data_IF_290810528401
#
_entry.id   IF_290810528401
#
_cell.length_a   1.000
_cell.length_b   1.000
_cell.length_c   1.000
_cell.angle_alpha   90.00
_cell.angle_beta   90.00
_cell.angle_gamma   90.00
#
_symmetry.space_group_name_H-M   'P 1'
#
loop_
_entity.id
_entity.type
_entity.pdbx_description
1 polymer ?
#
# COMPACT_ATOMS: atom_id res chain seq x y z
N UNK A 1 -5.23 14.35 20.46
CA UNK A 1 -4.39 13.71 19.44
C UNK A 1 -5.63 13.40 18.45
N UNK A 2 -5.71 14.11 16.89
CA UNK A 2 -6.09 13.35 16.02
C UNK A 2 -6.07 11.86 16.32
N UNK A 3 -6.99 11.39 15.36
CA UNK A 3 -7.25 9.95 14.95
C UNK A 3 -6.14 9.56 14.04
N UNK A 4 -5.71 10.04 13.56
CA UNK A 4 -4.69 9.83 12.33
C UNK A 4 -3.06 9.62 12.95
N UNK A 5 -2.88 10.25 14.02
CA UNK A 5 -1.88 10.46 15.05
C UNK A 5 -1.99 8.88 15.96
N UNK A 6 -3.23 8.67 16.59
CA UNK A 6 -2.99 7.33 17.51
C UNK A 6 -3.27 6.13 16.54
N UNK A 7 -3.57 6.20 14.81
CA UNK A 7 -3.16 5.54 14.01
C UNK A 7 -1.69 4.95 13.63
N UNK A 8 -0.79 6.38 13.03
CA UNK A 8 0.34 6.23 12.77
C UNK A 8 1.20 5.88 14.60
N UNK A 9 0.93 6.11 15.20
CA UNK A 9 1.52 5.72 16.83
C UNK A 9 1.10 4.24 17.03
N UNK A 10 0.32 3.67 16.80
CA UNK A 10 -0.05 2.29 17.10
C UNK A 10 0.46 1.58 15.76
N UNK A 11 0.52 1.71 14.46
CA UNK A 11 1.70 1.11 13.79
C UNK A 11 3.23 0.87 13.76
N UNK A 12 3.73 1.87 14.80
CA UNK A 12 5.01 1.76 15.00
C UNK A 12 5.47 1.24 16.62
N UNK A 13 3.94 1.06 17.15
CA UNK A 13 4.63 1.24 18.66
C UNK A 13 4.93 -0.32 19.07
N UNK A 14 6.14 -0.07 19.93
CA UNK A 14 6.98 -1.37 20.60
C UNK A 14 8.34 -1.66 19.37
N UNK A 15 8.42 -0.47 18.77
CA UNK A 15 9.19 -0.72 17.57
C UNK A 15 9.21 -2.35 16.29
N UNK A 16 7.73 -2.35 16.19
CA UNK A 16 7.08 -2.36 15.17
C UNK A 16 7.26 -2.03 13.88
N UNK A 17 7.40 -2.94 12.97
CA UNK A 17 7.13 -2.39 11.13
C UNK A 17 6.44 -2.50 10.51
N UNK A 18 6.10 -2.14 8.97
CA UNK A 18 5.54 -2.29 8.07
C UNK A 18 5.52 -3.33 7.46
N UNK A 19 4.62 -4.36 6.95
CA UNK A 19 4.99 -5.55 6.00
C UNK A 19 4.35 -4.93 5.20
N UNK A 20 5.07 -4.85 3.84
CA UNK A 20 4.34 -4.08 2.54
C UNK A 20 3.82 -5.89 1.77
N UNK A 21 2.77 -5.86 1.79
CA UNK A 21 2.26 -7.51 0.71
C UNK A 21 1.28 -6.67 -0.10
N UNK A 22 1.68 -5.14 -1.15
CA UNK A 22 0.86 -5.07 -1.74
C UNK A 22 1.94 -5.12 -3.25
N UNK A 23 1.83 -6.55 -3.60
CA UNK A 23 2.76 -6.70 -5.42
C UNK A 23 1.95 -6.76 -5.75
N UNK A 24 1.76 -6.12 -6.80
CA UNK A 24 0.72 -6.37 -8.36
C UNK A 24 0.39 -7.74 -8.41
N UNK A 25 -0.21 -7.74 -9.44
CA UNK A 25 -0.20 -9.41 -9.86
C UNK A 25 0.61 -10.06 -10.30
N UNK A 26 1.08 -8.76 -11.40
CA UNK A 26 2.49 -9.31 -12.72
C UNK A 26 3.85 -9.27 -11.32
N UNK A 27 3.97 -8.64 -10.27
CA UNK A 27 5.16 -8.91 -9.44
C UNK A 27 4.85 -10.44 -8.18
N UNK A 28 3.70 -10.80 -8.23
CA UNK A 28 3.20 -12.18 -7.80
C UNK A 28 3.55 -12.87 -8.51
N UNK A 29 2.93 -12.93 -9.73
CA UNK A 29 3.31 -14.00 -10.88
C UNK A 29 4.90 -14.49 -10.79
N UNK A 30 5.70 -13.56 -10.60
CA UNK A 30 6.97 -13.72 -10.80
C UNK A 30 7.81 -14.19 -9.92
N UNK A 31 6.90 -13.73 -8.52
CA UNK A 31 7.73 -14.43 -7.44
C UNK A 31 7.17 -16.15 -7.33
N UNK A 32 6.02 -16.64 -7.83
CA UNK A 32 4.97 -17.62 -7.86
C UNK A 32 5.52 -18.56 -8.81
N UNK A 33 5.96 -17.91 -9.74
CA UNK A 33 6.67 -18.52 -11.52
C UNK A 33 8.10 -19.18 -10.85
N UNK A 34 8.84 -18.59 -9.81
CA UNK A 34 10.07 -19.21 -9.28
C UNK A 34 10.56 -20.60 -8.49
N UNK A 35 9.08 -20.64 -7.76
CA UNK A 35 8.70 -21.74 -7.29
C UNK A 35 7.94 -22.67 -8.10
N UNK A 36 7.39 -22.70 -9.28
CA UNK A 36 6.78 -23.64 -10.53
C UNK A 36 5.18 -23.55 -9.51
N UNK A 37 4.91 -22.64 -9.48
CA UNK A 37 3.56 -22.32 -9.01
C UNK A 37 2.75 -21.43 -10.04
N UNK A 38 1.33 -21.65 -10.38
CA UNK A 38 0.98 -20.90 -10.77
C UNK A 38 0.61 -19.58 -10.23
N UNK A 39 0.36 -18.30 -10.88
CA UNK A 39 -0.25 -17.18 -10.27
C UNK A 39 -1.88 -16.61 -10.80
N UNK A 40 -2.40 -17.98 -10.16
CA UNK A 40 -4.11 -17.68 -9.61
C UNK A 40 -4.32 -16.97 -8.93
N UNK A 41 -5.46 -16.48 -8.92
CA UNK A 41 -6.27 -15.58 -7.92
C UNK A 41 -5.75 -16.66 -6.03
N UNK A 42 -6.72 -17.65 -6.26
CA UNK A 42 -6.30 -18.70 -4.58
C UNK A 42 -4.88 -18.59 -4.42
N UNK A 43 -4.07 -19.06 -5.23
CA UNK A 43 -2.88 -19.27 -4.98
C UNK A 43 -2.07 -17.88 -4.60
N UNK A 44 -2.57 -16.35 -5.14
CA UNK A 44 -1.83 -15.16 -4.82
C UNK A 44 -2.27 -14.78 -3.41
N UNK A 45 -3.43 -15.68 -2.58
CA UNK A 45 -4.27 -15.42 -1.47
C UNK A 45 -3.93 -16.24 -0.57
N UNK A 46 -3.25 -17.26 -1.06
CA UNK A 46 -2.37 -18.42 -0.02
C UNK A 46 -1.00 -18.14 0.30
N UNK A 47 -0.65 -17.38 -0.65
CA UNK A 47 1.03 -16.37 -0.55
C UNK A 47 0.97 -15.44 0.65
N UNK A 48 -0.26 -15.00 1.01
CA UNK A 48 -0.62 -13.87 1.68
C UNK A 48 -1.66 -14.29 2.81
N UNK A 49 -2.23 -15.40 2.78
CA UNK A 49 -3.09 -15.39 3.96
C UNK A 49 -1.98 -16.18 5.08
N UNK A 50 -0.86 -17.00 4.61
CA UNK A 50 0.67 -17.66 5.20
C UNK A 50 1.21 -16.88 5.82
N UNK A 51 1.24 -15.61 5.35
CA UNK A 51 2.05 -14.41 6.05
C UNK A 51 1.21 -13.72 6.91
N UNK A 52 -0.15 -13.32 7.02
CA UNK A 52 -1.00 -12.67 7.51
C UNK A 52 -1.18 -13.38 9.34
N UNK A 53 -0.94 -14.98 8.80
CA UNK A 53 -1.60 -16.24 9.95
C UNK A 53 -0.11 -16.45 10.72
N UNK A 54 1.02 -16.41 10.12
CA UNK A 54 2.34 -16.34 11.01
C UNK A 54 2.31 -15.74 12.15
N UNK A 55 2.47 -16.18 13.51
CA UNK A 55 2.94 -16.26 14.66
C UNK A 55 3.93 -14.65 15.15
N UNK A 56 4.93 -14.64 13.89
CA UNK A 56 5.54 -13.37 13.73
C UNK A 56 4.93 -12.25 13.79
N UNK A 57 3.84 -11.88 13.12
CA UNK A 57 2.85 -10.43 13.02
C UNK A 57 2.63 -10.12 14.23
N UNK A 58 2.32 -11.02 15.33
CA UNK A 58 2.04 -9.87 16.29
C UNK A 58 3.17 -9.21 16.83
N UNK A 59 4.60 -10.08 16.91
CA UNK A 59 5.45 -9.48 17.60
C UNK A 59 5.87 -8.59 16.91
N UNK A 60 5.98 -8.66 15.25
CA UNK A 60 7.04 -7.41 14.50
C UNK A 60 6.48 -6.78 13.78
N UNK A 61 4.69 -7.03 13.49
CA UNK A 61 4.20 -6.26 12.30
C UNK A 61 3.13 -4.98 13.08
N UNK A 62 3.03 -3.78 12.90
CA UNK A 62 2.11 -2.77 13.37
C UNK A 62 1.29 -2.96 12.07
N UNK A 63 1.89 -3.27 11.12
CA UNK A 63 0.72 -2.03 9.82
C UNK A 63 1.33 -3.46 8.40
N UNK A 64 0.14 -3.70 7.67
CA UNK A 64 -0.01 -4.12 6.35
C UNK A 64 -0.48 -3.12 5.54
N UNK A 65 0.15 -3.38 4.39
CA UNK A 65 0.28 -2.77 3.11
C UNK A 65 -0.68 -3.51 2.08
N UNK A 66 -1.77 -3.67 2.01
CA UNK A 66 -2.59 -4.66 1.13
C UNK A 66 -2.45 -4.17 -0.49
N UNK A 67 -2.53 -5.12 -1.62
CA UNK A 67 -3.30 -4.96 -2.61
C UNK A 67 -4.36 -4.83 -2.90
N UNK A 68 -4.91 -3.83 -4.32
CA UNK A 68 -6.11 -3.48 -4.26
C UNK A 68 -7.68 -5.44 -4.37
N UNK A 69 -6.38 -6.49 -5.00
CA UNK A 69 -7.57 -7.45 -5.06
C UNK A 69 -7.54 -8.19 -3.45
N UNK A 70 -6.36 -8.19 -3.04
CA UNK A 70 -6.27 -8.86 -1.40
C UNK A 70 -7.43 -8.18 -0.65
N UNK A 71 -7.80 -7.09 -0.58
CA UNK A 71 -8.06 -6.62 0.49
C UNK A 71 -9.85 -6.41 0.55
N UNK A 72 -10.29 -7.33 -0.84
CA UNK A 72 -11.67 -7.75 -0.93
C UNK A 72 -11.90 -9.27 -0.50
N UNK A 73 -11.00 -9.87 -0.13
CA UNK A 73 -10.79 -11.47 -0.13
C UNK A 73 -10.12 -11.84 1.33
N UNK A 74 -11.36 -13.32 1.73
CA UNK A 74 -11.47 -13.55 3.00
C UNK A 74 -10.52 -14.96 2.59
N UNK A 75 -10.31 -15.30 4.03
CA UNK A 75 -9.46 -16.57 4.34
C UNK A 75 -10.53 -17.66 3.67
N UNK A 76 -9.78 -18.97 4.07
CA UNK A 76 -10.10 -20.51 3.85
C UNK A 76 -10.94 -20.66 4.68
N UNK A 77 -11.29 -19.61 6.12
CA UNK A 77 -12.04 -19.54 6.79
C UNK A 77 -13.35 -18.91 7.05
N UNK A 78 -13.37 -17.92 5.90
CA UNK A 78 -14.36 -17.44 5.45
C UNK A 78 -14.00 -15.51 6.57
N UNK A 79 -13.13 -15.69 6.75
CA UNK A 79 -12.79 -14.39 8.06
C UNK A 79 -11.70 -13.61 6.90
N UNK A 80 -12.47 -12.33 6.70
CA UNK A 80 -11.83 -11.15 6.07
C UNK A 80 -10.24 -10.58 5.79
N UNK A 81 -9.63 -10.06 5.00
CA UNK A 81 -7.88 -10.52 5.18
C UNK A 81 -7.75 -8.81 6.00
N UNK A 82 -9.11 -7.79 6.03
CA UNK A 82 -8.64 -6.84 6.95
C UNK A 82 -8.84 -7.06 8.49
N UNK A 83 -9.43 -7.67 8.85
CA UNK A 83 -10.03 -8.55 10.04
C UNK A 83 -8.52 -9.64 10.94
N UNK A 84 -8.37 -10.74 9.91
CA UNK A 84 -6.82 -11.37 10.05
C UNK A 84 -6.09 -10.52 10.75
N UNK A 85 -5.47 -9.70 9.70
CA UNK A 85 -4.87 -8.84 10.15
C UNK A 85 -5.08 -7.53 11.61
N UNK A 86 -6.46 -6.99 11.60
CA UNK A 86 -6.50 -6.65 12.84
C UNK A 86 -6.41 -7.48 14.00
N UNK A 87 -6.62 -8.53 13.75
CA UNK A 87 -6.82 -9.72 14.96
C UNK A 87 -5.30 -9.72 15.47
N UNK A 88 -4.48 -9.83 14.40
CA UNK A 88 -3.19 -10.02 14.71
C UNK A 88 -2.58 -8.93 15.78
N UNK A 89 -2.89 -7.74 15.77
CA UNK A 89 -2.79 -6.47 16.22
C UNK A 89 -2.12 -5.43 15.63
N UNK A 90 -2.14 -5.69 13.85
CA UNK A 90 -1.65 -5.13 13.01
C UNK A 90 -2.58 -3.75 13.10
N UNK A 91 -2.20 -2.67 11.58
CA UNK A 91 -3.73 -2.16 10.89
C UNK A 91 -3.70 -2.26 9.69
N UNK A 92 -4.67 -2.59 8.73
CA UNK A 92 -4.80 -2.79 7.22
C UNK A 92 -4.14 -1.53 6.94
N UNK A 93 -3.74 -1.72 5.92
CA UNK A 93 -3.29 -0.22 4.60
C UNK A 93 -3.79 -1.08 3.54
N UNK A 94 -3.53 0.09 2.18
CA UNK A 94 -3.72 -0.26 1.43
C UNK A 94 -2.86 0.60 0.26
N UNK A 95 -2.51 0.30 -0.48
CA UNK A 95 -1.60 0.84 -1.70
C UNK A 95 -2.69 1.24 -2.43
N UNK A 96 -2.91 2.98 -3.00
CA UNK A 96 -3.84 2.86 -3.95
C UNK A 96 -3.86 3.91 -5.12
N UNK A 97 -2.18 3.77 -5.16
CA UNK A 97 -1.57 4.14 -6.81
C UNK A 97 -1.66 3.23 -7.89
N UNK A 98 -1.79 3.39 -9.03
CA UNK A 98 -2.35 2.25 -10.36
C UNK A 98 -0.70 2.28 -11.09
N UNK A 99 0.42 2.57 -9.96
CA UNK A 99 2.03 2.31 -10.83
C UNK A 99 2.06 4.09 -11.75
N UNK A 100 3.50 3.45 -11.72
CA UNK A 100 4.52 4.94 -11.91
C UNK A 100 3.96 4.51 -14.05
N UNK A 101 4.31 5.15 -14.91
CA UNK A 101 4.26 5.49 -16.13
C UNK A 101 4.99 6.83 -16.41
N UNK A 102 5.48 6.72 -17.49
CA UNK A 102 6.66 7.86 -18.54
C UNK A 102 5.83 9.08 -18.25
N UNK A 103 6.23 9.69 -17.60
CA UNK A 103 6.28 11.40 -17.67
C UNK A 103 6.46 12.04 -19.35
N UNK A 104 4.77 12.81 -19.57
CA UNK A 104 5.29 12.99 -20.94
C UNK A 104 5.62 14.30 -21.17
N UNK A 105 6.52 14.69 -21.63
CA UNK A 105 8.33 15.42 -22.40
C UNK A 105 9.16 14.91 -21.32
N UNK A 106 9.25 13.48 -21.30
CA UNK A 106 10.91 13.25 -20.35
C UNK A 106 10.45 11.66 -20.90
N UNK A 107 11.78 11.24 -21.09
CA UNK A 107 11.81 9.78 -21.55
C UNK A 107 12.30 8.46 -20.41
N UNK A 108 12.82 9.22 -19.16
CA UNK A 108 13.51 8.44 -18.38
C UNK A 108 12.35 8.79 -17.09
N UNK A 109 11.60 10.10 -16.82
CA UNK A 109 11.31 10.35 -15.47
C UNK A 109 9.64 9.59 -15.44
N UNK A 110 9.19 9.35 -14.02
CA UNK A 110 8.12 8.34 -14.27
C UNK A 110 6.80 9.49 -13.31
N UNK A 111 5.80 9.62 -13.30
CA UNK A 111 4.69 9.80 -13.03
C UNK A 111 3.64 8.64 -12.39
N UNK A 112 3.09 9.07 -11.15
CA UNK A 112 2.23 7.65 -10.78
C UNK A 112 1.03 7.88 -10.91
N UNK A 113 0.53 7.16 -11.58
CA UNK A 113 -1.13 7.53 -11.32
C UNK A 113 -1.69 6.87 -10.42
N UNK A 114 -3.47 7.21 -10.45
CA UNK A 114 -4.37 6.42 -9.60
C UNK A 114 -5.14 7.68 -8.94
N UNK A 115 -4.89 8.84 -9.06
CA UNK A 115 -5.72 10.01 -8.62
C UNK A 115 -7.49 9.75 -9.16
N UNK A 116 -7.37 8.64 -10.44
CA UNK A 116 -9.36 9.16 -10.57
C UNK A 116 -9.80 8.18 -10.22
N UNK A 117 -10.77 8.83 -9.58
CA UNK A 117 -11.95 8.08 -8.92
C UNK A 117 -11.15 7.82 -7.28
N UNK A 118 -10.25 8.31 -6.88
CA UNK A 118 -9.85 8.02 -5.52
C UNK A 118 -10.46 8.09 -4.00
N UNK A 119 -11.13 9.68 -4.45
CA UNK A 119 -12.25 9.40 -3.59
C UNK A 119 -13.18 8.22 -3.04
N UNK A 120 -14.03 7.80 -3.66
CA UNK A 120 -14.66 7.02 -3.41
C UNK A 120 -14.48 5.63 -3.50
N UNK A 121 -13.17 5.25 -4.18
CA UNK A 121 -11.93 3.70 -3.68
C UNK A 121 -11.59 4.57 -2.42
N UNK A 122 -11.04 5.45 -1.55
CA UNK A 122 -10.62 5.40 0.14
C UNK A 122 -11.75 5.22 0.93
N UNK A 123 -13.00 5.83 0.31
CA UNK A 123 -14.19 5.64 1.34
C UNK A 123 -14.28 4.11 1.67
N UNK A 124 -14.44 2.84 0.41
CA UNK A 124 -14.87 1.83 0.43
C UNK A 124 -13.81 1.04 1.10
N UNK A 125 -12.05 1.26 0.98
CA UNK A 125 -11.54 0.66 1.78
C UNK A 125 -11.38 1.09 2.96
N UNK A 126 -11.92 2.40 3.46
CA UNK A 126 -12.11 2.56 4.89
C UNK A 126 -13.58 1.73 5.26
N UNK A 127 -14.24 1.31 4.99
CA UNK A 127 -15.23 0.82 5.42
C UNK A 127 -15.27 -0.52 5.30
N UNK A 128 -14.04 -1.41 4.43
CA UNK A 128 -13.08 -2.67 4.92
C UNK A 128 -12.17 -2.80 6.19
N UNK A 129 -12.03 -2.14 6.37
CA UNK A 129 -11.15 -1.63 7.53
C UNK A 129 -9.89 -1.08 7.41
N UNK A 130 -9.65 -0.69 6.08
CA UNK A 130 -8.10 0.20 5.84
C UNK A 130 -8.02 1.19 6.78
N UNK A 131 -6.82 1.65 7.04
CA UNK A 131 -6.58 2.67 8.25
C UNK A 131 -5.29 3.72 7.99
N UNK A 132 -4.33 2.93 6.71
CA UNK A 132 -3.57 3.89 6.30
C UNK A 132 -3.64 3.91 4.76
N UNK A 133 -2.68 4.35 3.97
CA UNK A 133 -2.71 4.06 2.82
C UNK A 133 -1.17 4.05 2.32
N UNK A 134 -0.77 3.81 1.09
CA UNK A 134 0.50 4.00 0.25
C UNK A 134 0.13 4.30 -0.84
N UNK A 135 1.14 5.48 -1.40
CA UNK A 135 1.36 5.84 -2.55
C UNK A 135 3.23 5.82 -3.32
N UNK A 136 3.50 5.33 -3.96
CA UNK A 136 4.88 5.03 -4.50
C UNK A 136 5.04 6.64 -5.48
N UNK A 137 5.66 7.34 -4.63
CA UNK A 137 6.63 8.46 -6.11
C UNK A 137 8.07 7.91 -6.32
N UNK A 138 7.57 7.94 -7.68
CA UNK A 138 9.34 7.71 -8.16
C UNK A 138 10.06 8.73 -9.01
N UNK A 139 11.58 9.02 -8.68
CA UNK A 139 11.97 10.04 -9.18
C UNK A 139 13.39 9.25 -9.54
N UNK A 140 13.19 9.50 -11.14
CA UNK A 140 14.93 9.28 -11.63
C UNK A 140 15.99 10.26 -10.92
N UNK A 141 17.11 10.10 -10.22
CA UNK A 141 18.47 10.65 -9.42
C UNK A 141 19.30 10.47 -10.93
N UNK A 142 20.28 12.11 -11.35
CA UNK A 142 21.52 11.71 -11.74
C UNK A 142 21.59 13.51 -11.98
N UNK A 143 22.77 13.54 -12.89
CA UNK A 143 23.57 15.10 -12.98
C UNK A 143 22.02 16.39 -13.54
N UNK A 144 21.26 15.91 -14.58
CA UNK A 144 20.17 16.15 -14.96
C UNK A 144 18.38 15.90 -14.61
N UNK A 145 18.64 14.71 -13.53
CA UNK A 145 17.30 14.48 -12.72
C UNK A 145 17.49 14.81 -11.68
N UNK A 146 16.29 15.16 -10.31
CA UNK A 146 15.18 15.01 -11.25
C UNK A 146 14.29 16.52 -12.24
N UNK A 147 14.19 16.34 -12.98
CA UNK A 147 13.75 17.75 -13.97
C UNK A 147 12.92 18.41 -13.24
N UNK A 148 12.52 19.90 -13.27
CA UNK A 148 11.87 20.61 -12.82
C UNK A 148 10.38 20.21 -13.41
N UNK A 149 9.95 19.77 -14.20
CA UNK A 149 9.11 19.23 -14.60
C UNK A 149 8.55 17.76 -13.61
N UNK A 150 9.73 16.99 -13.77
CA UNK A 150 9.15 15.67 -12.31
C UNK A 150 8.71 15.83 -11.30
N UNK A 151 9.62 17.08 -10.75
CA UNK A 151 9.54 17.49 -8.89
C UNK A 151 8.29 18.37 -9.23
N UNK A 152 7.96 19.42 -10.08
CA UNK A 152 6.54 19.92 -10.20
C UNK A 152 5.20 18.49 -10.37
N UNK A 153 5.47 17.73 -11.12
CA UNK A 153 4.10 16.95 -11.58
C UNK A 153 3.86 15.93 -10.22
N UNK A 154 5.33 15.67 -9.76
CA UNK A 154 4.87 14.51 -8.77
C UNK A 154 4.25 14.98 -7.29
N UNK A 155 4.44 16.58 -7.30
CA UNK A 155 4.44 17.28 -5.99
C UNK A 155 3.10 17.39 -6.42
N UNK A 156 2.63 17.64 -7.23
CA UNK A 156 1.15 18.30 -7.31
C UNK A 156 0.20 16.85 -7.12
N UNK A 157 0.66 15.66 -7.88
CA UNK A 157 0.14 14.26 -7.69
C UNK A 157 0.45 13.94 -6.05
N UNK A 158 0.86 14.09 -5.31
CA UNK A 158 1.26 13.89 -3.77
C UNK A 158 0.07 14.91 -2.90
N UNK A 159 0.05 15.99 -3.34
CA UNK A 159 -1.17 16.86 -2.86
C UNK A 159 -2.26 16.64 -2.99
N UNK A 160 -2.83 16.05 -4.55
CA UNK A 160 -3.96 15.68 -4.72
C UNK A 160 -4.35 14.22 -3.83
N UNK A 161 -3.09 13.22 -3.95
CA UNK A 161 -3.44 12.17 -2.77
C UNK A 161 -4.20 12.30 -1.71
N UNK A 162 -2.76 13.35 -0.75
CA UNK A 162 -3.15 13.42 0.27
C UNK A 162 -3.66 14.11 0.85
N UNK A 163 -4.87 14.90 0.35
CA UNK A 163 -5.62 15.98 0.77
C UNK A 163 -6.98 14.81 0.76
N UNK A 164 -7.78 14.14 -0.30
CA UNK A 164 -8.82 12.98 0.19
C UNK A 164 -8.51 11.69 1.18
N UNK A 165 -7.29 11.19 0.94
CA UNK A 165 -6.70 10.98 2.25
C UNK A 165 -7.02 11.11 3.67
N UNK A 166 -6.47 12.46 4.10
CA UNK A 166 -6.50 13.01 5.16
C UNK A 166 -8.14 13.21 5.47
N UNK A 167 -9.33 13.06 4.64
CA UNK A 167 -10.46 13.48 5.27
C UNK A 167 -11.05 12.04 5.35
N UNK A 168 -11.03 11.22 4.79
CA UNK A 168 -11.21 9.85 5.02
C UNK A 168 -10.55 9.28 6.28
N UNK A 169 -9.83 10.20 7.22
CA UNK A 169 -9.51 9.48 8.29
C UNK A 169 -8.47 8.39 8.16
N UNK A 170 -8.14 8.47 6.58
CA UNK A 170 -6.87 7.04 6.49
C UNK A 170 -5.71 8.39 6.74
N UNK A 171 -4.69 7.63 7.57
CA UNK A 171 -2.85 8.00 7.43
C UNK A 171 -1.94 7.28 6.43
N UNK A 172 -1.36 8.64 7.00
CA UNK A 172 -0.17 8.95 5.47
C UNK A 172 0.89 8.36 6.41
N UNK A 173 1.61 7.28 6.99
CA UNK A 173 2.71 7.02 7.01
C UNK A 173 3.80 7.55 6.70
N UNK A 174 4.47 8.50 6.62
CA UNK A 174 5.67 8.26 6.24
C UNK A 174 7.04 8.48 6.90
N UNK A 175 7.42 7.25 5.82
CA UNK A 175 8.97 7.32 6.26
C UNK A 175 10.10 8.16 6.14
N UNK A 176 11.03 9.18 6.12
CA UNK A 176 12.06 9.64 5.70
C UNK A 176 12.62 8.68 5.34
N UNK A 177 12.82 8.59 4.72
CA UNK A 177 13.77 7.60 3.28
C UNK A 177 15.28 8.72 3.82
N UNK A 178 15.99 8.36 4.29
CA UNK A 178 17.77 8.92 4.72
C UNK A 178 18.64 7.70 3.60
#
# INVERSE_FOLDING_TARGET
>A
MSELYKIAEKILQNGKGILAADESTGTMKKRLDSINVDSNEKNRLIFRETLFSSNSMKECIGGVILYDETIWQNTSQNISIPELISESGAVPGIKVDTGAKTLAGSKEEKITEGLDGLRDRLKKYYDLGARFTKWRGVFSIGDKYPSDLAISSNSHALARYSAPVSYTHLTLPTTPYV
#
